data_IF_401331466841
#
_entry.id   IF_401331466841
#
_cell.length_a   1.000
_cell.length_b   1.000
_cell.length_c   1.000
_cell.angle_alpha   90.00
_cell.angle_beta   90.00
_cell.angle_gamma   90.00
#
_symmetry.space_group_name_H-M   'P 1'
#
loop_
_entity.id
_entity.type
_entity.pdbx_description
1 polymer ?
#
# COMPACT_ATOMS: atom_id res chain seq x y z
N UNK A 1 -29.73 43.64 28.72
CA UNK A 1 -28.01 44.22 27.84
C UNK A 1 -27.51 42.81 28.70
N UNK A 2 -27.88 42.32 30.37
CA UNK A 2 -27.05 41.46 30.15
C UNK A 2 -26.78 40.30 29.94
N UNK A 3 -28.01 40.04 28.99
CA UNK A 3 -27.95 38.68 28.79
C UNK A 3 -26.91 38.45 27.15
N UNK A 4 -26.46 39.25 26.66
CA UNK A 4 -25.85 39.24 25.40
C UNK A 4 -24.03 39.13 25.37
N UNK A 5 -23.96 39.61 26.97
CA UNK A 5 -22.44 39.89 27.44
C UNK A 5 -22.15 37.79 27.87
N UNK A 6 -23.16 37.32 28.42
CA UNK A 6 -22.69 35.92 28.43
C UNK A 6 -22.68 35.01 27.51
N UNK A 7 -23.21 35.09 26.18
CA UNK A 7 -23.57 34.65 24.97
C UNK A 7 -21.90 34.44 24.47
N UNK A 8 -21.42 35.59 24.93
CA UNK A 8 -20.35 36.03 24.03
C UNK A 8 -19.22 35.36 24.72
N UNK A 9 -18.97 34.77 26.22
CA UNK A 9 -18.00 34.21 26.82
C UNK A 9 -18.35 32.74 26.72
N UNK A 10 -19.07 32.53 26.56
CA UNK A 10 -19.59 31.40 26.13
C UNK A 10 -18.93 30.50 24.89
N UNK A 11 -19.00 31.40 23.75
CA UNK A 11 -18.89 31.33 22.43
C UNK A 11 -17.38 31.70 22.36
N UNK A 12 -16.46 32.37 23.32
CA UNK A 12 -15.19 32.81 23.55
C UNK A 12 -14.66 31.31 23.83
N UNK A 13 -15.06 30.80 24.63
CA UNK A 13 -14.67 29.50 25.89
C UNK A 13 -14.79 28.10 24.98
N UNK A 14 -15.49 28.07 23.98
CA UNK A 14 -15.26 27.10 22.61
C UNK A 14 -14.50 27.26 21.45
N UNK A 15 -14.00 28.29 21.38
CA UNK A 15 -12.91 28.95 20.28
C UNK A 15 -11.51 29.02 20.88
N UNK A 16 -11.44 28.36 22.02
CA UNK A 16 -10.06 27.30 22.75
C UNK A 16 -10.45 26.40 21.47
N UNK A 17 -9.76 25.99 20.36
CA UNK A 17 -9.55 25.01 20.34
C UNK A 17 -8.07 24.49 20.87
N UNK A 18 -8.15 23.85 21.62
CA UNK A 18 -6.97 22.96 22.21
C UNK A 18 -6.31 22.66 20.45
N UNK A 19 -5.49 23.25 20.32
CA UNK A 19 -4.28 22.69 19.56
C UNK A 19 -3.63 21.54 20.09
N UNK A 20 -3.90 20.53 19.50
CA UNK A 20 -3.18 19.55 19.93
C UNK A 20 -2.49 19.59 18.95
N UNK A 21 -0.96 19.88 19.96
CA UNK A 21 0.46 20.16 19.11
C UNK A 21 0.01 18.52 18.50
N UNK A 22 0.04 18.71 17.71
CA UNK A 22 0.18 17.27 16.82
C UNK A 22 1.99 17.15 16.85
N UNK A 23 1.91 15.89 17.32
CA UNK A 23 3.60 15.39 17.95
C UNK A 23 4.36 15.18 16.61
N UNK A 24 5.24 16.76 16.58
CA UNK A 24 5.91 16.44 15.26
C UNK A 24 6.97 16.22 15.59
N UNK A 25 7.31 14.90 14.92
CA UNK A 25 8.66 14.44 14.84
C UNK A 25 10.14 15.23 14.27
N UNK A 26 9.71 16.27 13.94
CA UNK A 26 10.70 17.24 13.24
C UNK A 26 11.84 17.55 14.63
N UNK A 27 11.26 17.45 15.47
CA UNK A 27 12.19 17.66 16.69
C UNK A 27 12.91 16.70 17.49
N UNK A 28 13.03 15.05 16.86
CA UNK A 28 13.33 13.74 17.25
C UNK A 28 14.07 14.17 18.38
N UNK A 29 15.18 14.94 18.88
CA UNK A 29 16.15 14.84 19.86
C UNK A 29 15.56 15.25 21.14
N UNK A 30 14.34 16.15 21.01
CA UNK A 30 13.77 16.28 22.37
C UNK A 30 12.79 15.32 22.43
N UNK A 31 12.73 14.20 21.77
CA UNK A 31 11.31 13.22 22.03
C UNK A 31 12.17 12.28 22.97
N UNK A 32 11.23 12.08 24.25
CA UNK A 32 11.92 10.46 24.96
C UNK A 32 12.03 9.69 24.68
N UNK A 33 11.73 9.20 24.04
CA UNK A 33 11.92 7.95 23.00
C UNK A 33 13.03 8.04 21.60
N UNK A 34 12.80 9.11 21.26
CA UNK A 34 13.98 9.28 19.71
C UNK A 34 15.22 9.81 20.18
N UNK A 35 15.28 10.40 21.29
CA UNK A 35 16.24 10.90 21.39
C UNK A 35 17.53 9.67 21.72
N UNK A 36 17.41 8.84 21.39
CA UNK A 36 17.83 7.34 21.32
C UNK A 36 17.65 7.05 19.88
N UNK A 37 16.00 6.59 19.67
CA UNK A 37 15.61 5.75 18.29
C UNK A 37 15.72 6.43 17.39
N UNK A 38 16.50 7.78 17.09
CA UNK A 38 16.51 8.29 15.72
C UNK A 38 18.30 8.10 15.41
N UNK A 39 18.77 8.10 16.60
CA UNK A 39 20.02 7.80 16.54
C UNK A 39 21.04 6.64 16.13
N UNK A 40 22.31 6.40 15.58
CA UNK A 40 22.90 5.23 15.71
C UNK A 40 23.58 5.34 16.91
N UNK A 41 24.07 6.34 18.01
CA UNK A 41 24.51 6.17 19.44
C UNK A 41 23.89 6.93 19.91
N UNK A 42 23.85 6.36 21.20
CA UNK A 42 23.36 7.26 22.20
C UNK A 42 24.50 6.97 23.38
N UNK A 43 23.84 8.12 24.08
CA UNK A 43 24.88 8.24 25.46
C UNK A 43 23.79 8.05 27.03
N UNK A 44 24.21 7.63 28.02
CA UNK A 44 23.36 7.79 29.15
C UNK A 44 24.84 7.12 30.21
N UNK A 45 24.07 7.55 31.75
CA UNK A 45 24.84 7.64 32.55
C UNK A 45 24.68 6.04 33.51
N UNK A 46 25.45 5.43 33.61
CA UNK A 46 25.35 4.34 34.16
C UNK A 46 25.64 4.03 35.63
N UNK A 47 24.72 4.22 36.51
CA UNK A 47 24.48 3.92 37.67
C UNK A 47 25.31 3.26 38.90
N UNK A 48 25.44 1.77 38.16
CA UNK A 48 26.49 0.75 39.12
C UNK A 48 27.73 1.48 38.83
N UNK A 49 28.54 1.81 37.92
CA UNK A 49 29.72 2.26 37.65
C UNK A 49 29.93 3.48 37.66
N UNK A 50 29.15 4.74 37.86
CA UNK A 50 28.72 6.14 37.90
C UNK A 50 29.42 6.56 36.81
N UNK A 51 29.98 6.12 35.86
CA UNK A 51 30.06 6.86 34.63
C UNK A 51 29.40 6.92 33.55
N UNK A 52 29.64 8.29 32.46
CA UNK A 52 28.70 8.44 31.49
C UNK A 52 29.48 7.29 30.75
N UNK A 53 27.96 6.53 29.84
CA UNK A 53 28.51 5.32 28.69
C UNK A 53 28.33 5.92 27.47
N UNK A 54 28.54 5.53 26.38
CA UNK A 54 28.45 5.65 25.07
C UNK A 54 28.08 4.13 24.36
N UNK A 55 27.19 4.25 23.69
CA UNK A 55 26.60 2.67 23.06
C UNK A 55 26.43 3.13 21.89
N UNK A 56 26.03 2.17 20.83
CA UNK A 56 25.76 2.00 19.30
C UNK A 56 24.27 1.10 20.01
N UNK A 57 23.25 1.92 18.80
CA UNK A 57 21.92 2.00 18.82
C UNK A 57 21.76 0.32 18.00
N UNK A 58 20.68 -0.80 18.09
CA UNK A 58 20.62 -1.63 17.70
C UNK A 58 20.04 -1.04 15.83
N UNK A 59 20.71 -1.48 15.20
CA UNK A 59 20.17 -0.91 13.99
C UNK A 59 19.00 -1.02 12.94
N UNK A 60 18.12 -1.95 14.07
CA UNK A 60 16.73 -2.61 13.71
C UNK A 60 15.94 -1.77 14.63
N UNK A 61 16.59 -1.07 15.63
CA UNK A 61 15.82 0.00 16.47
C UNK A 61 16.01 1.57 15.90
N UNK A 62 16.58 1.67 14.93
CA UNK A 62 17.02 3.07 14.35
C UNK A 62 15.70 3.46 13.88
N UNK A 63 14.90 4.30 14.14
CA UNK A 63 13.45 4.87 13.78
C UNK A 63 14.10 6.07 12.31
N UNK A 64 13.31 5.87 11.39
CA UNK A 64 13.46 6.71 10.03
C UNK A 64 12.33 7.94 10.13
N UNK A 65 12.75 9.15 10.93
CA UNK A 65 11.64 9.89 11.65
C UNK A 65 11.07 11.08 9.93
N UNK A 66 11.31 11.13 9.24
CA UNK A 66 11.12 11.68 8.27
C UNK A 66 9.63 10.71 7.06
N UNK A 67 10.26 9.48 7.13
CA UNK A 67 8.98 8.62 6.86
C UNK A 67 7.91 8.69 7.90
N UNK A 68 8.24 8.52 9.17
CA UNK A 68 7.11 8.67 9.97
C UNK A 68 6.32 10.02 9.90
N UNK A 69 6.85 11.05 9.68
CA UNK A 69 5.71 12.08 9.57
C UNK A 69 5.17 11.85 8.26
N UNK A 70 5.32 10.78 7.35
CA UNK A 70 4.68 10.39 6.04
C UNK A 70 3.63 9.44 6.74
N UNK A 71 3.53 9.09 7.49
CA UNK A 71 3.09 7.70 7.76
C UNK A 71 1.12 8.24 8.50
N UNK A 72 0.49 7.35 8.35
CA UNK A 72 -0.84 7.25 9.01
C UNK A 72 -0.75 7.67 10.57
N UNK A 73 0.01 7.22 11.16
CA UNK A 73 0.17 7.31 12.78
C UNK A 73 0.90 8.48 13.20
N UNK A 74 1.33 9.23 12.13
CA UNK A 74 1.85 10.61 12.80
C UNK A 74 1.68 11.29 13.80
N UNK A 75 0.36 11.43 14.56
CA UNK A 75 -0.31 12.22 15.02
C UNK A 75 0.32 11.31 17.01
N UNK A 76 0.73 9.93 16.90
CA UNK A 76 0.16 9.13 18.14
C UNK A 76 1.48 9.20 18.39
N UNK A 77 2.05 9.39 19.98
CA UNK A 77 2.88 9.10 20.71
C UNK A 77 3.29 7.68 20.64
N UNK A 78 4.99 7.25 20.79
CA UNK A 78 5.54 6.00 20.75
C UNK A 78 4.09 5.21 22.13
N UNK A 79 4.18 5.78 23.06
CA UNK A 79 3.40 5.11 24.22
C UNK A 79 2.12 4.90 23.78
N UNK A 80 1.36 5.38 22.93
CA UNK A 80 -0.32 5.03 22.12
C UNK A 80 0.00 3.47 22.10
N UNK A 81 1.36 3.06 21.56
CA UNK A 81 1.15 1.69 20.96
C UNK A 81 2.26 1.03 22.25
N UNK A 82 3.14 1.33 22.33
CA UNK A 82 3.98 0.72 23.54
C UNK A 82 3.54 1.19 24.92
N UNK A 83 4.13 0.48 25.68
CA UNK A 83 3.81 0.10 27.27
C UNK A 83 4.39 1.48 27.37
N UNK A 84 4.06 2.33 28.39
CA UNK A 84 4.00 3.31 29.14
C UNK A 84 5.54 3.38 29.88
N UNK A 85 5.54 1.91 30.16
CA UNK A 85 7.42 2.02 31.35
C UNK A 85 8.40 1.85 30.02
N UNK A 86 8.36 2.34 28.76
CA UNK A 86 9.18 2.23 28.61
C UNK A 86 9.57 3.95 28.07
N UNK A 87 8.87 4.84 29.07
CA UNK A 87 9.68 6.44 29.59
C UNK A 87 10.35 6.05 29.94
N UNK A 88 11.16 5.12 30.89
CA UNK A 88 11.94 5.03 31.61
C UNK A 88 13.60 3.69 31.41
N UNK A 89 14.32 4.59 31.28
CA UNK A 89 15.95 3.80 30.81
C UNK A 89 16.59 3.49 31.58
N UNK A 90 17.28 2.40 31.95
CA UNK A 90 17.04 1.37 30.98
C UNK A 90 15.50 0.36 30.98
N UNK A 91 15.33 0.24 29.89
CA UNK A 91 14.02 -0.48 29.85
C UNK A 91 14.03 -2.00 30.39
N UNK A 92 13.01 -1.87 31.23
CA UNK A 92 12.94 -3.66 31.50
C UNK A 92 12.62 -4.54 30.64
N UNK A 93 13.56 -5.90 30.95
CA UNK A 93 13.48 -6.20 29.55
C UNK A 93 12.09 -7.25 29.49
N UNK A 94 11.25 -7.47 30.69
CA UNK A 94 9.79 -8.53 30.22
C UNK A 94 9.01 -7.22 29.51
N UNK A 95 8.99 -6.16 28.90
CA UNK A 95 8.56 -5.29 28.08
C UNK A 95 8.93 -5.32 26.45
N UNK A 96 9.56 -6.67 26.16
CA UNK A 96 9.55 -6.65 25.21
C UNK A 96 8.64 -7.87 24.67
N UNK A 97 8.32 -8.89 25.97
CA UNK A 97 7.12 -9.91 25.92
C UNK A 97 5.77 -9.59 26.04
N UNK A 98 5.38 -8.31 25.80
CA UNK A 98 4.22 -7.61 26.37
C UNK A 98 3.75 -7.26 24.65
N UNK A 99 2.56 -7.97 24.86
CA UNK A 99 1.25 -7.73 23.40
C UNK A 99 1.42 -6.02 23.34
N UNK A 100 1.76 -6.22 21.97
CA UNK A 100 1.59 -4.71 21.24
C UNK A 100 0.25 -4.89 20.54
N UNK A 101 -0.25 -3.50 21.05
CA UNK A 101 -1.73 -3.08 20.31
C UNK A 101 -1.83 -3.60 18.91
N UNK A 102 -2.91 -4.17 18.29
CA UNK A 102 -3.33 -4.79 17.01
C UNK A 102 -4.22 -3.38 16.43
N UNK A 103 -4.20 -4.03 14.86
CA UNK A 103 -4.70 -2.81 14.14
C UNK A 103 -6.39 -2.51 14.93
N UNK A 104 -6.97 -4.05 15.22
CA UNK A 104 -8.22 -3.95 15.33
C UNK A 104 -8.40 -3.38 16.84
N UNK A 105 -7.53 -3.32 17.73
CA UNK A 105 -8.07 -2.80 19.23
C UNK A 105 -8.36 -1.15 19.14
N UNK A 106 -7.43 -0.62 17.68
CA UNK A 106 -8.01 0.95 17.45
C UNK A 106 -9.10 0.74 16.16
N UNK A 107 -9.20 0.06 15.32
CA UNK A 107 -10.14 -0.12 14.05
C UNK A 107 -10.83 -0.70 14.47
N UNK A 108 -11.32 -1.95 15.00
CA UNK A 108 -12.35 -2.63 14.74
C UNK A 108 -13.42 -1.80 15.76
N UNK A 109 -15.01 -2.26 15.21
CA UNK A 109 -15.87 -1.85 16.00
C UNK A 109 -16.19 -0.32 15.87
N UNK A 110 -15.67 0.54 15.65
CA UNK A 110 -15.63 2.15 14.82
C UNK A 110 -16.37 2.34 14.41
N UNK A 111 -17.53 3.07 14.25
CA UNK A 111 -18.03 3.51 13.16
C UNK A 111 -17.49 4.84 12.60
N UNK A 112 -16.03 5.38 12.85
CA UNK A 112 -15.78 5.93 12.17
C UNK A 112 -14.45 5.82 10.89
N UNK A 113 -13.98 4.74 11.27
CA UNK A 113 -12.92 3.59 10.47
C UNK A 113 -14.13 2.66 9.71
N UNK A 114 -15.37 2.63 9.67
CA UNK A 114 -16.09 1.53 9.08
C UNK A 114 -15.92 1.15 7.24
N UNK A 115 -16.04 2.41 6.73
CA UNK A 115 -15.78 2.63 5.47
C UNK A 115 -14.11 1.93 5.16
N UNK A 116 -13.38 1.66 6.12
CA UNK A 116 -11.88 1.25 5.80
C UNK A 116 -12.33 -0.36 5.33
N UNK A 117 -13.23 -0.77 6.06
CA UNK A 117 -13.43 -2.41 6.84
C UNK A 117 -12.83 -3.31 7.25
N UNK A 118 -12.04 -2.82 8.17
CA UNK A 118 -11.13 -3.57 8.96
C UNK A 118 -11.24 -4.72 8.99
N UNK A 119 -12.43 -5.06 9.89
CA UNK A 119 -12.70 -6.36 10.10
C UNK A 119 -12.56 -7.62 8.94
N UNK A 120 -13.44 -6.97 8.15
CA UNK A 120 -13.12 -7.97 6.60
C UNK A 120 -11.96 -8.02 6.11
N UNK A 121 -11.02 -6.88 6.42
CA UNK A 121 -9.15 -7.11 5.95
C UNK A 121 -8.74 -8.34 7.09
N UNK A 122 -9.22 -8.32 7.81
CA UNK A 122 -8.37 -9.19 9.17
C UNK A 122 -8.97 -10.49 8.52
N UNK A 123 -10.46 -11.03 8.08
CA UNK A 123 -10.89 -12.30 7.42
C UNK A 123 -10.18 -12.23 6.97
N UNK A 124 -9.62 -11.56 5.19
CA UNK A 124 -9.36 -11.78 4.53
C UNK A 124 -7.78 -12.41 4.58
N UNK A 125 -7.06 -11.67 5.38
CA UNK A 125 -5.56 -11.67 5.83
C UNK A 125 -5.87 -13.35 6.69
N UNK A 126 -6.83 -13.70 7.10
CA UNK A 126 -6.63 -14.89 8.04
C UNK A 126 -6.98 -15.99 7.08
N UNK A 127 -7.23 -15.79 5.76
CA UNK A 127 -7.43 -16.63 4.64
C UNK A 127 -5.98 -17.10 3.92
N UNK A 128 -5.20 -15.89 3.96
CA UNK A 128 -4.08 -15.89 3.33
C UNK A 128 -2.95 -16.78 3.00
N UNK A 129 -2.08 -17.30 2.62
CA UNK A 129 -1.03 -17.68 2.84
C UNK A 129 -0.40 -18.09 3.63
N UNK A 130 -0.33 -16.73 3.98
CA UNK A 130 1.19 -16.03 4.99
C UNK A 130 0.54 -16.43 6.24
N UNK A 131 -1.01 -16.22 6.83
CA UNK A 131 -1.54 -16.16 7.98
C UNK A 131 -1.93 -17.92 8.42
N UNK A 132 -1.94 -18.40 7.01
CA UNK A 132 -2.30 -20.37 7.22
C UNK A 132 -0.48 -20.82 7.44
N UNK A 133 0.00 -20.49 6.98
CA UNK A 133 1.43 -21.16 7.10
C UNK A 133 1.84 -20.83 8.59
N UNK A 134 2.01 -19.32 8.71
CA UNK A 134 2.62 -18.84 10.36
C UNK A 134 1.57 -18.86 11.45
N UNK A 135 0.13 -19.07 11.49
CA UNK A 135 -1.00 -18.67 12.47
C UNK A 135 -0.59 -16.61 12.72
N UNK A 136 -0.85 -17.12 14.30
CA UNK A 136 -0.62 -15.46 15.26
C UNK A 136 0.84 -15.32 14.79
N UNK A 137 1.80 -15.56 14.12
CA UNK A 137 3.12 -15.42 14.39
C UNK A 137 3.28 -14.29 13.03
N UNK A 138 2.67 -14.60 12.44
CA UNK A 138 2.49 -13.24 11.12
C UNK A 138 1.02 -12.52 11.51
N UNK A 139 1.53 -11.42 11.41
CA UNK A 139 0.41 -10.93 11.77
C UNK A 139 0.29 -9.16 10.71
N UNK A 140 -0.60 -8.51 10.74
CA UNK A 140 -0.68 -6.87 9.46
C UNK A 140 0.46 -6.19 9.53
N UNK A 141 0.96 -6.43 10.57
CA UNK A 141 2.48 -5.56 10.73
C UNK A 141 3.54 -6.16 10.13
N UNK A 142 3.67 -6.69 9.98
CA UNK A 142 4.63 -7.94 8.93
C UNK A 142 4.50 -7.11 7.06
N UNK A 143 3.62 -6.69 7.14
CA UNK A 143 3.45 -6.17 5.63
C UNK A 143 3.30 -4.86 5.84
N UNK A 144 2.53 -4.27 7.07
CA UNK A 144 2.44 -2.80 7.92
C UNK A 144 2.95 -2.43 8.35
N UNK A 145 4.06 -1.46 8.12
CA UNK A 145 4.83 -0.83 9.13
C UNK A 145 4.03 0.23 9.94
N UNK A 146 3.57 0.17 11.09
CA UNK A 146 2.92 0.83 12.12
C UNK A 146 3.35 2.19 12.28
N UNK A 147 4.73 2.38 12.03
CA UNK A 147 5.75 3.59 12.01
C UNK A 147 5.49 4.33 10.90
N UNK A 148 5.66 3.99 9.42
CA UNK A 148 5.84 4.53 8.82
C UNK A 148 4.90 4.07 7.71
N UNK A 149 3.41 3.45 7.61
CA UNK A 149 2.67 3.24 6.54
C UNK A 149 1.81 4.38 5.72
N UNK A 150 1.55 4.63 4.62
CA UNK A 150 1.10 5.24 3.43
C UNK A 150 -0.08 4.86 3.47
N UNK A 151 -1.06 4.67 3.32
CA UNK A 151 -2.43 4.24 2.67
C UNK A 151 -2.20 5.13 1.21
N UNK A 152 -1.17 4.68 0.28
CA UNK A 152 -1.06 5.54 -0.77
C UNK A 152 -2.43 5.03 -1.90
N UNK A 153 -2.48 3.50 -2.17
CA UNK A 153 -3.65 3.17 -2.63
C UNK A 153 -4.94 3.67 -2.63
N UNK A 154 -5.27 4.58 -1.67
CA UNK A 154 -6.71 5.59 -1.81
C UNK A 154 -5.89 7.41 -1.73
N UNK A 155 -4.94 7.32 -1.61
CA UNK A 155 -4.62 8.80 -1.57
C UNK A 155 -3.55 9.57 -2.77
N UNK A 156 -2.74 8.28 -3.06
CA UNK A 156 -1.89 8.70 -5.04
C UNK A 156 -2.54 8.75 -5.71
N UNK A 157 -2.69 9.70 -6.96
CA UNK A 157 -3.20 9.52 -8.13
C UNK A 157 -2.10 9.34 -9.22
N UNK A 158 -1.05 8.98 -8.92
CA UNK A 158 0.28 8.16 -9.09
C UNK A 158 0.18 6.46 -9.20
N UNK A 159 0.04 6.08 -10.24
CA UNK A 159 0.36 4.46 -10.68
C UNK A 159 1.28 3.78 -9.78
N UNK A 160 2.18 4.52 -10.52
CA UNK A 160 3.66 4.06 -10.03
C UNK A 160 4.11 4.44 -8.75
N UNK A 161 3.77 5.79 -8.25
CA UNK A 161 4.16 4.96 -6.85
C UNK A 161 3.48 4.32 -5.62
N UNK A 162 1.93 4.19 -6.54
CA UNK A 162 0.90 2.79 -5.45
C UNK A 162 1.95 1.69 -5.67
N UNK A 163 2.16 0.87 -7.03
CA UNK A 163 3.05 0.46 -7.60
C UNK A 163 4.12 -0.13 -6.68
N UNK A 164 5.18 1.03 -6.54
CA UNK A 164 6.47 0.86 -6.05
C UNK A 164 6.13 0.37 -4.42
N UNK A 165 5.25 1.35 -3.97
CA UNK A 165 4.77 1.39 -2.87
C UNK A 165 4.39 -0.09 -1.90
N UNK A 166 3.85 -0.32 -2.81
CA UNK A 166 3.12 -1.95 -2.84
C UNK A 166 3.88 -3.04 -2.79
N UNK A 167 4.42 -2.88 -3.96
CA UNK A 167 5.89 -4.15 -3.80
C UNK A 167 7.11 -4.09 -2.94
N UNK A 168 7.19 -2.90 -2.79
CA UNK A 168 8.68 -2.79 -1.15
C UNK A 168 7.86 -3.33 -0.40
N UNK A 169 6.48 -3.59 0.08
CA UNK A 169 5.80 -4.48 0.93
C UNK A 169 6.77 -5.86 1.22
N UNK A 170 6.15 -6.50 0.13
CA UNK A 170 6.06 -7.91 -0.50
C UNK A 170 8.11 -7.88 -0.40
N UNK A 171 8.78 -7.06 -1.12
CA UNK A 171 10.33 -7.38 -1.31
C UNK A 171 10.91 -7.39 -0.33
N UNK A 172 10.17 -6.62 1.35
CA UNK A 172 10.86 -6.44 2.09
C UNK A 172 11.26 -7.56 2.97
N UNK A 173 10.35 -8.98 2.19
CA UNK A 173 10.86 -10.20 3.13
C UNK A 173 11.40 -10.88 1.56
N UNK A 174 10.83 -10.68 0.50
CA UNK A 174 10.55 -11.53 -0.73
C UNK A 174 11.87 -10.99 -1.84
N UNK A 175 12.70 -10.07 -0.80
CA UNK A 175 14.44 -9.47 -1.48
C UNK A 175 15.13 -9.55 -0.85
N UNK A 176 14.68 -10.16 0.67
CA UNK A 176 15.62 -9.93 1.78
C UNK A 176 15.72 -11.19 2.78
N UNK A 177 17.04 -12.20 2.12
CA UNK A 177 16.84 -13.53 2.57
C UNK A 177 17.00 -13.57 4.16
N UNK A 178 17.80 -12.66 4.63
CA UNK A 178 17.74 -12.91 6.32
C UNK A 178 16.43 -12.41 6.84
N UNK A 179 15.66 -11.30 6.16
CA UNK A 179 14.10 -11.32 6.98
C UNK A 179 12.85 -12.36 6.67
N UNK A 180 13.38 -12.94 5.12
CA UNK A 180 12.27 -14.29 5.01
C UNK A 180 12.83 -15.44 6.02
N UNK A 181 14.28 -15.66 6.07
CA UNK A 181 14.06 -16.75 6.56
C UNK A 181 14.10 -16.91 8.48
N UNK A 182 14.09 -15.42 8.69
CA UNK A 182 13.45 -15.64 10.34
C UNK A 182 12.08 -15.78 9.94
N UNK A 183 11.55 -15.33 9.17
CA UNK A 183 9.68 -16.01 9.68
C UNK A 183 9.35 -16.98 8.97
N UNK A 184 9.69 -17.54 7.94
CA UNK A 184 9.98 -19.31 6.83
C UNK A 184 10.67 -20.06 7.57
N UNK A 185 11.57 -19.86 8.13
CA UNK A 185 12.35 -21.33 8.81
C UNK A 185 13.29 -22.09 7.82
N UNK A 186 13.39 -21.10 6.39
CA UNK A 186 14.18 -21.86 4.90
C UNK A 186 14.70 -20.66 4.49
N UNK A 187 15.24 -21.01 3.39
CA UNK A 187 16.15 -20.07 2.51
C UNK A 187 14.83 -19.65 1.07
N UNK A 188 14.91 -18.76 0.88
CA UNK A 188 13.99 -17.99 0.19
C UNK A 188 14.73 -18.26 -1.63
N UNK A 189 13.47 -18.67 -1.96
CA UNK A 189 14.17 -18.75 -3.52
C UNK A 189 13.73 -17.81 -4.24
N UNK A 190 15.13 -17.71 -5.28
CA UNK A 190 14.95 -15.90 -5.66
C UNK A 190 14.39 -15.40 -6.79
N UNK A 191 13.93 -14.58 -6.56
CA UNK A 191 12.17 -14.08 -7.20
C UNK A 191 12.59 -14.05 -8.76
N UNK A 192 13.37 -14.21 -9.41
CA UNK A 192 13.61 -13.85 -10.76
C UNK A 192 13.25 -15.56 -11.59
N UNK A 193 13.60 -16.40 -10.53
CA UNK A 193 13.86 -18.22 -10.86
C UNK A 193 12.49 -18.79 -10.80
N UNK A 194 11.28 -18.01 -9.54
CA UNK A 194 10.42 -18.19 -9.38
C UNK A 194 9.04 -17.64 -10.42
N UNK A 195 9.94 -16.89 -11.06
CA UNK A 195 8.67 -15.79 -11.65
C UNK A 195 9.19 -16.07 -13.78
N UNK A 196 10.12 -16.70 -14.01
CA UNK A 196 10.96 -17.27 -15.76
C UNK A 196 9.63 -17.26 -16.33
N UNK A 197 8.44 -17.69 -16.17
CA UNK A 197 7.39 -17.70 -16.78
C UNK A 197 6.53 -15.76 -17.81
N UNK A 198 7.14 -15.23 -16.55
CA UNK A 198 6.53 -13.56 -17.21
C UNK A 198 7.59 -13.59 -17.87
N UNK A 199 6.89 -12.65 -18.86
CA UNK A 199 7.74 -11.59 -19.86
C UNK A 199 8.42 -10.56 -19.49
N UNK A 200 9.65 -10.05 -19.65
CA UNK A 200 10.28 -9.03 -19.37
C UNK A 200 9.73 -8.44 -17.67
N UNK A 201 10.18 -9.23 -16.69
CA UNK A 201 10.04 -9.47 -15.46
C UNK A 201 10.26 -7.99 -14.89
N UNK A 202 11.20 -6.73 -15.11
CA UNK A 202 11.68 -6.16 -14.38
C UNK A 202 10.47 -4.77 -14.97
N UNK A 203 10.46 -4.91 -15.88
CA UNK A 203 9.36 -3.68 -16.58
C UNK A 203 7.49 -3.92 -15.89
N UNK A 204 7.37 -5.70 -15.66
CA UNK A 204 6.60 -6.05 -15.04
C UNK A 204 6.45 -5.38 -13.45
N UNK A 205 7.33 -5.59 -13.34
CA UNK A 205 7.34 -5.69 -11.64
C UNK A 205 7.49 -4.09 -11.13
N UNK A 206 7.86 -2.85 -11.94
CA UNK A 206 7.66 -1.57 -12.13
C UNK A 206 6.66 -1.37 -12.47
N UNK A 207 5.57 -1.97 -12.98
CA UNK A 207 3.89 -1.56 -13.59
C UNK A 207 3.03 -2.19 -12.86
N UNK A 208 3.21 -3.36 -12.12
CA UNK A 208 2.04 -4.14 -11.78
C UNK A 208 2.15 -4.66 -10.63
N UNK A 209 1.70 -4.66 -9.50
CA UNK A 209 1.81 -5.03 -8.22
C UNK A 209 2.06 -6.62 -8.39
N UNK A 210 2.86 -6.64 -7.43
CA UNK A 210 3.13 -8.53 -7.09
C UNK A 210 0.88 -8.81 -6.52
N UNK A 211 0.48 -8.50 -5.73
CA UNK A 211 -1.13 -8.66 -5.25
C UNK A 211 -1.98 -8.75 -6.88
N UNK A 212 -1.25 -8.02 -7.59
CA UNK A 212 -2.39 -8.12 -9.08
C UNK A 212 -2.31 -9.91 -9.56
N UNK A 213 -1.12 -10.64 -9.29
CA UNK A 213 -1.39 -11.66 -9.55
C UNK A 213 -1.66 -12.60 -8.67
N UNK A 214 -1.14 -12.64 -7.36
CA UNK A 214 -1.52 -12.89 -5.90
C UNK A 214 -3.03 -12.94 -5.14
N UNK A 215 -3.42 -12.22 -5.61
CA UNK A 215 -5.00 -12.03 -5.03
C UNK A 215 -6.15 -12.68 -5.63
N UNK A 216 -7.07 -12.08 -5.26
CA UNK A 216 -8.54 -12.29 -5.76
C UNK A 216 -8.97 -11.01 -5.80
N UNK A 217 -9.74 -10.25 -7.13
CA UNK A 217 -10.35 -8.93 -7.06
C UNK A 217 -11.68 -9.43 -6.12
N UNK A 218 -11.63 -8.72 -5.70
CA UNK A 218 -13.40 -8.41 -4.86
C UNK A 218 -13.44 -7.20 -4.86
N UNK A 219 -15.05 -7.00 -5.25
CA UNK A 219 -15.37 -5.81 -5.19
C UNK A 219 -15.93 -4.69 -4.25
N UNK A 220 -15.85 -5.36 -2.99
CA UNK A 220 -16.19 -5.29 -1.73
C UNK A 220 -14.86 -4.76 -0.73
N UNK A 221 -13.76 -4.77 -1.19
CA UNK A 221 -12.63 -4.18 -0.55
C UNK A 221 -11.71 -3.38 -1.85
N UNK A 222 -11.07 -2.55 -1.43
CA UNK A 222 -9.92 -1.63 -2.46
C UNK A 222 -9.10 -2.39 -2.54
N UNK A 223 -8.67 -3.17 -1.55
CA UNK A 223 -7.34 -4.07 -1.94
C UNK A 223 -7.51 -5.56 -1.26
N UNK A 224 -7.92 -6.75 -1.91
CA UNK A 224 -7.86 -7.96 -1.27
C UNK A 224 -6.58 -8.31 -0.34
N UNK A 225 -6.66 -9.01 0.74
CA UNK A 225 -5.71 -9.13 1.92
C UNK A 225 -5.37 -10.74 1.99
N UNK A 226 -6.64 -11.45 1.04
CA UNK A 226 -6.49 -12.95 0.76
C UNK A 226 -5.28 -13.27 -0.50
N UNK A 227 -4.20 -12.79 -0.01
CA UNK A 227 -2.69 -13.63 -0.69
C UNK A 227 -2.81 -14.80 -0.84
N UNK A 228 -2.67 -14.95 -2.05
CA UNK A 228 -2.46 -16.67 -2.56
C UNK A 228 -1.64 -17.19 -3.03
N UNK A 229 -1.22 -18.52 -2.62
CA UNK A 229 -0.22 -19.18 -2.94
C UNK A 229 0.87 -19.31 -4.17
N UNK A 230 1.49 -19.22 -4.87
CA UNK A 230 2.30 -19.51 -6.33
C UNK A 230 1.74 -20.00 -6.80
N UNK A 231 1.37 -21.37 -6.87
CA UNK A 231 -0.11 -22.69 -7.67
C UNK A 231 -1.03 -21.60 -7.69
N UNK A 232 -1.46 -20.72 -7.33
CA UNK A 232 -2.68 -20.06 -7.69
C UNK A 232 -2.81 -18.58 -7.79
N UNK A 233 -1.19 -18.25 -8.00
CA UNK A 233 -0.82 -16.99 -9.08
C UNK A 233 -1.63 -16.77 -10.11
N UNK A 234 -1.75 -16.11 -10.88
CA UNK A 234 -2.42 -15.27 -12.28
C UNK A 234 -1.40 -15.86 -13.31
N UNK A 235 -1.71 -16.28 -14.14
CA UNK A 235 -1.11 -16.81 -15.60
C UNK A 235 -1.59 -16.36 -16.61
N UNK A 236 -2.71 -16.19 -16.87
CA UNK A 236 -3.47 -15.95 -18.23
C UNK A 236 -3.26 -14.53 -18.54
N UNK A 237 -2.25 -14.10 -19.06
CA UNK A 237 -1.74 -12.95 -19.83
C UNK A 237 -3.13 -11.89 -20.30
N UNK A 238 -4.21 -12.47 -20.91
CA UNK A 238 -5.46 -11.81 -21.76
C UNK A 238 -6.34 -11.01 -19.93
N UNK A 239 -6.29 -11.69 -18.95
CA UNK A 239 -6.65 -11.26 -18.07
C UNK A 239 -6.54 -9.59 -17.19
N UNK A 240 -5.12 -9.51 -17.84
CA UNK A 240 -4.58 -8.19 -17.60
C UNK A 240 -4.62 -6.81 -19.07
N UNK A 241 -4.66 -7.96 -19.96
CA UNK A 241 -4.21 -7.60 -21.80
C UNK A 241 -5.15 -7.62 -22.34
N UNK A 242 -6.41 -7.51 -21.60
CA UNK A 242 -7.97 -7.25 -22.40
C UNK A 242 -8.44 -5.88 -22.15
N UNK A 243 -9.28 -5.65 -23.06
CA UNK A 243 -9.89 -4.37 -23.13
C UNK A 243 -11.13 -4.24 -21.72
N UNK A 244 -11.26 -5.46 -21.13
CA UNK A 244 -12.01 -5.42 -19.98
C UNK A 244 -10.93 -6.03 -18.78
N UNK A 245 -9.73 -5.23 -18.79
CA UNK A 245 -9.25 -6.15 -17.99
C UNK A 245 -9.46 -5.91 -16.24
N UNK A 246 -8.53 -7.11 -15.49
CA UNK A 246 -8.84 -6.89 -14.45
C UNK A 246 -8.42 -6.00 -13.47
N UNK A 247 -6.99 -5.38 -14.06
CA UNK A 247 -6.33 -4.39 -13.18
C UNK A 247 -7.24 -3.23 -13.28
N UNK A 248 -8.05 -2.65 -14.17
CA UNK A 248 -9.76 -1.52 -13.94
C UNK A 248 -10.36 -1.90 -12.87
N UNK A 249 -11.00 -3.46 -12.37
CA UNK A 249 -11.26 -3.37 -11.44
C UNK A 249 -10.25 -3.45 -9.91
N UNK A 250 -8.92 -3.38 -10.34
CA UNK A 250 -8.08 -3.96 -8.90
C UNK A 250 -6.87 -2.49 -8.84
N UNK A 251 -6.18 -2.57 -9.64
CA UNK A 251 -5.01 -1.64 -9.50
C UNK A 251 -5.66 -0.46 -9.92
N UNK A 252 -6.17 -0.10 -10.57
CA UNK A 252 -7.30 1.48 -10.99
C UNK A 252 -8.44 1.78 -10.52
N UNK A 253 -9.01 0.91 -9.45
CA UNK A 253 -10.18 0.94 -8.58
C UNK A 253 -10.46 2.41 -8.53
N UNK A 254 -9.33 2.67 -7.82
CA UNK A 254 -9.77 4.24 -7.08
C UNK A 254 -9.43 5.52 -7.75
N UNK A 255 -8.70 5.21 -8.82
CA UNK A 255 -8.73 6.28 -10.18
C UNK A 255 -10.06 6.07 -10.71
N UNK A 256 -10.87 4.97 -11.29
CA UNK A 256 -12.18 4.79 -11.93
C UNK A 256 -13.03 5.19 -10.69
N UNK A 257 -13.08 5.25 -9.72
CA UNK A 257 -14.02 5.66 -8.86
C UNK A 257 -14.21 7.04 -8.37
N UNK A 258 -12.81 8.17 -8.40
CA UNK A 258 -12.87 9.03 -8.62
C UNK A 258 -13.23 10.43 -9.96
N UNK A 259 -13.06 9.32 -10.19
CA UNK A 259 -13.23 9.58 -12.37
C UNK A 259 -15.27 9.64 -12.66
N UNK A 260 -15.51 8.40 -11.87
CA UNK A 260 -16.68 8.56 -11.60
C UNK A 260 -17.87 9.52 -10.85
N UNK A 261 -17.24 10.13 -9.86
CA UNK A 261 -17.61 10.94 -8.61
C UNK A 261 -17.44 12.39 -9.83
N UNK A 262 -16.29 12.70 -10.08
CA UNK A 262 -15.56 14.07 -10.72
C UNK A 262 -16.29 13.90 -12.31
N UNK A 263 -17.88 14.05 -12.74
CA UNK A 263 -18.20 14.19 -13.87
C UNK A 263 -17.92 15.40 -14.76
N UNK A 264 -16.45 15.28 -15.67
CA UNK A 264 -16.45 16.37 -16.49
C UNK A 264 -15.17 16.68 -17.20
N UNK A 265 -14.16 15.86 -16.56
CA UNK A 265 -12.58 16.07 -17.40
C UNK A 265 -12.20 15.34 -18.13
N UNK A 266 -12.46 15.37 -20.08
CA UNK A 266 -12.19 14.61 -20.76
C UNK A 266 -10.48 14.12 -20.49
N UNK A 267 -9.87 14.88 -20.18
CA UNK A 267 -8.29 15.13 -20.29
C UNK A 267 -7.41 14.66 -19.77
N UNK A 268 -7.73 13.64 -18.40
CA UNK A 268 -6.78 13.58 -17.54
C UNK A 268 -6.72 11.92 -17.80
N UNK A 269 -7.37 11.54 -19.15
CA UNK A 269 -7.17 9.86 -19.67
C UNK A 269 -5.72 9.38 -19.99
N UNK A 270 -4.47 10.26 -20.21
CA UNK A 270 -3.60 9.32 -21.03
C UNK A 270 -2.07 10.03 -20.21
N UNK A 271 -2.28 10.88 -18.85
CA UNK A 271 -1.26 11.27 -18.23
C UNK A 271 -0.32 10.31 -17.68
N UNK A 272 -1.40 9.63 -16.75
CA UNK A 272 -1.08 8.75 -15.07
C UNK A 272 -1.25 7.16 -15.68
N UNK A 273 -1.93 6.54 -16.45
CA UNK A 273 -2.42 5.22 -16.87
C UNK A 273 -0.91 4.52 -17.55
N UNK A 274 -0.24 3.38 -16.83
CA UNK A 274 0.82 3.03 -17.71
C UNK A 274 0.10 2.39 -19.07
N UNK A 275 0.45 2.40 -19.97
CA UNK A 275 -0.03 2.28 -21.48
C UNK A 275 -0.38 0.21 -21.66
N UNK A 276 -0.67 -0.40 -20.86
CA UNK A 276 -1.41 -1.48 -21.42
C UNK A 276 -1.74 -1.86 -22.60
N UNK A 277 -0.83 -2.92 -23.45
CA UNK A 277 -1.19 -3.17 -24.90
C UNK A 277 -2.33 -4.02 -25.02
N UNK A 278 -3.37 -4.22 -25.64
CA UNK A 278 -4.70 -4.40 -25.85
C UNK A 278 -5.67 -3.62 -24.66
N UNK A 279 -5.88 -3.30 -23.67
CA UNK A 279 -6.47 -2.99 -22.73
C UNK A 279 -6.87 -1.67 -22.61
N UNK A 280 -5.94 -0.52 -23.91
CA UNK A 280 -6.56 0.58 -24.33
C UNK A 280 -6.63 0.52 -25.66
N UNK A 281 -8.17 -0.03 -26.40
CA UNK A 281 -7.93 0.16 -27.16
C UNK A 281 -9.07 1.41 -27.90
N UNK A 282 -8.56 2.51 -28.67
CA UNK A 282 -9.35 3.36 -29.12
C UNK A 282 -10.93 3.09 -29.93
N UNK A 283 -11.67 3.22 -29.67
CA UNK A 283 -13.29 3.00 -30.40
C UNK A 283 -13.06 3.42 -31.84
N UNK A 284 -12.35 4.76 -32.31
CA UNK A 284 -12.14 5.39 -33.79
C UNK A 284 -10.80 4.30 -33.68
N UNK A 285 -10.22 3.69 -33.86
CA UNK A 285 -8.88 3.05 -34.14
C UNK A 285 -9.84 1.68 -34.71
N UNK A 286 -10.61 1.44 -33.88
CA UNK A 286 -10.71 -0.16 -34.23
C UNK A 286 -12.26 -0.14 -35.19
N UNK A 287 -13.07 1.38 -35.42
CA UNK A 287 -14.04 1.28 -36.14
C UNK A 287 -13.20 1.81 -37.65
N UNK A 288 -12.28 2.52 -37.84
CA UNK A 288 -11.27 2.73 -38.79
C UNK A 288 -10.90 1.96 -39.39
N UNK A 289 -10.29 0.54 -38.86
CA UNK A 289 -9.31 -0.76 -38.80
C UNK A 289 -10.74 -1.59 -39.64
N UNK A 290 -11.56 -1.69 -39.32
CA UNK A 290 -12.98 -2.11 -39.65
C UNK A 290 -13.46 -1.39 -40.99
N UNK A 291 -13.87 -0.23 -41.29
CA UNK A 291 -13.88 -0.07 -42.31
C UNK A 291 -12.77 -0.14 -43.26
N UNK A 292 -11.42 -0.24 -43.14
CA UNK A 292 -10.62 -0.28 -44.29
C UNK A 292 -10.82 -1.47 -44.81
N UNK A 293 -10.91 -2.63 -43.51
CA UNK A 293 -11.03 -4.05 -43.74
C UNK A 293 -11.97 -4.42 -44.81
N UNK A 294 -13.48 -3.97 -44.52
CA UNK A 294 -14.44 -3.77 -45.58
C UNK A 294 -13.92 -3.52 -46.61
N UNK A 295 -13.41 -1.74 -46.79
CA UNK A 295 -13.26 -1.57 -48.22
C UNK A 295 -12.20 -2.38 -49.10
N UNK A 296 -11.28 -2.94 -48.31
CA UNK A 296 -9.82 -4.07 -49.10
C UNK A 296 -11.12 -4.74 -49.45
N UNK A 297 -12.04 -5.53 -48.94
CA UNK A 297 -12.66 -6.72 -49.01
C UNK A 297 -13.75 -6.14 -50.40
N UNK A 298 -14.61 -5.46 -50.44
CA UNK A 298 -15.17 -4.57 -51.65
C UNK A 298 -14.39 -3.81 -52.55
N UNK A 299 -12.94 -4.00 -52.40
CA UNK A 299 -11.69 -3.62 -53.78
C UNK A 299 -11.70 -5.29 -54.43
N UNK A 300 -11.27 -6.24 -53.87
CA UNK A 300 -11.76 -7.90 -54.00
C UNK A 300 -12.40 -8.04 -54.64
N UNK A 301 -13.75 -7.80 -54.23
CA UNK A 301 -14.77 -8.07 -54.79
C UNK A 301 -14.80 -7.72 -56.06
N UNK A 302 -14.80 -6.34 -56.23
CA UNK A 302 -14.45 -5.76 -57.62
C UNK A 302 -14.20 -6.02 -58.69
N UNK A 303 -12.72 -6.01 -58.03
CA UNK A 303 -11.98 -6.21 -59.13
C UNK A 303 -11.54 -8.01 -59.96
N UNK A 304 -12.42 -9.26 -58.76
CA UNK A 304 -12.77 -10.07 -59.46
C UNK A 304 -13.69 -10.30 -60.14
N UNK A 305 -14.95 -9.47 -59.91
CA UNK A 305 -16.12 -9.36 -60.92
C UNK A 305 -15.73 -9.14 -62.14
N UNK A 306 -15.10 -7.63 -62.22
CA UNK A 306 -14.54 -7.12 -63.81
C UNK A 306 -13.60 -7.98 -64.11
N UNK A 307 -12.94 -8.81 -63.29
CA UNK A 307 -11.59 -10.01 -64.06
C UNK A 307 -12.47 -10.94 -64.68
N UNK A 308 -13.98 -11.28 -64.18
CA UNK A 308 -14.85 -12.55 -64.52
C UNK A 308 -15.23 -11.81 -65.91
N UNK A 309 -16.03 -10.69 -66.08
CA UNK A 309 -16.69 -10.01 -67.33
C UNK A 309 -16.03 -9.72 -68.14
N UNK A 310 -14.77 -9.61 -68.31
CA UNK A 310 -13.71 -9.04 -69.07
C UNK A 310 -12.83 -10.51 -69.88
N UNK A 311 -13.03 -12.06 -68.96
CA UNK A 311 -12.95 -12.90 -69.96
C UNK A 311 -13.83 -13.41 -71.06
N UNK A 312 -14.92 -13.07 -70.65
CA UNK A 312 -16.10 -13.07 -71.64
C UNK A 312 -15.74 -12.50 -73.20
#
# INVERSE_FOLDING_TARGET
MKYRLVLLVSIFIYCISFSLNAQSYQNAVHHPCLKCHSQQSYSFHNTVTNLEMKRLMNPYYILDTVAMTSGVHKQFDCTDCHSSEYGTYPHQANLKLEPLSTCLDCHGGDASFAKYQFERIDEEFKKSVHYKAYGDNFTCTKCHSQHTYRATARTSDNVLEIVDYSNKMCLSCHNDMKKYKLVSGHDNPKLVQIHEWLPNQELHFQHVRCIECHTEVVDSLMVSHDILPKEKALRKCVECHSANSRLKASLYKYQNLQKRSEKGDLNTVLANESYVIGSHQSPILKLASIIIFILTLVGIVIHSVFRILKKK
#
